data_IF_720783565916
#
_entry.id   IF_720783565916
#
_cell.length_a   1.000
_cell.length_b   1.000
_cell.length_c   1.000
_cell.angle_alpha   90.00
_cell.angle_beta   90.00
_cell.angle_gamma   90.00
#
_symmetry.space_group_name_H-M   'P 1'
#
loop_
_entity.id
_entity.type
_entity.pdbx_description
1 polymer ?
#
# COMPACT_ATOMS: atom_id res chain seq x y z
N UNK A 1 28.52 -14.90 28.72
CA UNK A 1 28.23 -13.39 28.33
C UNK A 1 26.90 -13.73 27.67
N UNK A 2 26.08 -12.70 28.20
CA UNK A 2 24.34 -12.31 28.20
C UNK A 2 24.15 -11.82 26.74
N UNK A 3 24.56 -11.48 25.55
CA UNK A 3 24.16 -10.76 24.51
C UNK A 3 22.71 -10.33 25.10
N UNK A 4 22.56 -8.68 25.11
CA UNK A 4 21.30 -7.79 25.27
C UNK A 4 20.88 -8.15 23.69
N UNK A 5 19.70 -8.69 23.55
CA UNK A 5 19.18 -8.24 22.16
C UNK A 5 18.49 -7.17 22.24
N UNK A 6 18.74 -6.02 21.42
CA UNK A 6 18.76 -4.31 21.50
C UNK A 6 16.92 -4.45 20.63
N UNK A 7 16.36 -5.05 21.26
CA UNK A 7 14.62 -4.69 21.19
C UNK A 7 14.31 -3.16 21.03
N UNK A 8 13.55 -3.07 19.81
CA UNK A 8 13.07 -1.37 20.15
C UNK A 8 12.04 -0.87 20.75
N UNK A 9 12.15 0.49 21.72
CA UNK A 9 11.20 0.51 22.41
C UNK A 9 9.56 0.89 21.89
N UNK A 10 8.92 0.60 22.94
CA UNK A 10 7.53 0.66 22.39
C UNK A 10 6.71 2.32 21.93
N UNK A 11 7.48 3.19 22.08
CA UNK A 11 7.62 4.50 20.85
C UNK A 11 7.96 4.38 19.99
N UNK A 12 8.81 3.53 19.58
CA UNK A 12 9.81 3.33 18.21
C UNK A 12 8.31 2.71 17.69
N UNK A 13 8.03 1.22 17.96
CA UNK A 13 7.14 0.60 17.37
C UNK A 13 5.84 1.24 16.93
N UNK A 14 5.30 1.80 17.85
CA UNK A 14 3.89 3.30 17.80
C UNK A 14 4.15 3.71 16.32
N UNK A 15 5.23 4.54 16.52
CA UNK A 15 5.29 5.40 15.34
C UNK A 15 5.83 4.39 14.00
N UNK A 16 6.63 3.68 13.71
CA UNK A 16 6.81 2.48 12.74
C UNK A 16 5.35 2.49 12.24
N UNK A 17 4.23 1.95 12.96
CA UNK A 17 2.98 1.26 12.68
C UNK A 17 2.01 2.76 12.45
N UNK A 18 2.38 3.51 12.75
CA UNK A 18 1.45 4.84 12.40
C UNK A 18 2.03 5.33 11.14
N UNK A 19 2.99 5.62 10.53
CA UNK A 19 4.05 5.86 9.68
C UNK A 19 3.48 5.09 8.40
N UNK A 20 4.10 3.86 8.68
CA UNK A 20 3.81 2.99 7.54
C UNK A 20 2.63 3.08 7.60
N UNK A 21 1.66 3.00 8.14
CA UNK A 21 -0.01 2.45 8.27
C UNK A 21 -0.59 3.46 6.99
N UNK A 22 -0.35 4.85 7.62
CA UNK A 22 -0.76 6.03 6.71
C UNK A 22 -0.39 5.90 5.24
N UNK A 23 1.41 6.16 4.99
CA UNK A 23 1.42 5.80 3.77
C UNK A 23 1.27 4.63 3.07
N UNK A 24 1.17 3.51 3.75
CA UNK A 24 0.16 2.59 3.15
C UNK A 24 -1.30 2.58 2.51
N UNK A 25 -2.15 2.80 3.12
CA UNK A 25 -3.36 3.62 3.18
C UNK A 25 -3.79 4.42 2.06
N UNK A 26 -2.91 5.78 2.25
CA UNK A 26 -2.89 6.77 1.14
C UNK A 26 -2.11 6.23 -0.18
N UNK A 27 -1.37 5.44 -0.21
CA UNK A 27 -1.10 4.52 -1.79
C UNK A 27 -2.37 3.49 -2.00
N UNK A 28 -2.56 2.79 -1.20
CA UNK A 28 -3.97 2.17 -1.81
C UNK A 28 -5.00 2.63 -2.14
N UNK A 29 -5.81 3.59 -1.45
CA UNK A 29 -6.48 4.55 -1.92
C UNK A 29 -6.59 5.37 -2.79
N UNK A 30 -5.45 5.87 -3.41
CA UNK A 30 -4.95 6.79 -4.86
C UNK A 30 -4.78 5.45 -5.68
N UNK A 31 -4.50 4.29 -5.52
CA UNK A 31 -4.51 3.26 -6.42
C UNK A 31 -5.80 2.64 -6.78
N UNK A 32 -6.40 2.72 -6.20
CA UNK A 32 -7.74 2.06 -6.11
C UNK A 32 -8.49 3.08 -6.99
N UNK A 33 -8.69 4.33 -6.35
CA UNK A 33 -9.27 5.25 -7.60
C UNK A 33 -8.61 5.68 -8.85
N UNK A 34 -6.92 5.35 -8.84
CA UNK A 34 -6.49 5.50 -10.05
C UNK A 34 -7.07 4.97 -11.07
N UNK A 35 -7.43 3.09 -10.50
CA UNK A 35 -7.53 2.12 -11.41
C UNK A 35 -8.98 1.93 -11.49
N UNK A 36 -10.22 2.60 -10.82
CA UNK A 36 -11.84 3.25 -11.15
C UNK A 36 -11.28 3.80 -12.07
N UNK A 37 -10.53 5.06 -12.19
CA UNK A 37 -11.02 6.20 -13.40
C UNK A 37 -10.33 5.38 -14.69
N UNK A 38 -9.35 4.51 -14.44
CA UNK A 38 -8.60 3.79 -15.75
C UNK A 38 -9.37 2.53 -16.56
N UNK A 39 -10.78 2.30 -15.56
CA UNK A 39 -11.80 1.17 -16.03
C UNK A 39 -12.51 1.82 -16.13
N UNK A 40 -13.23 3.20 -15.90
CA UNK A 40 -14.39 3.52 -16.54
C UNK A 40 -14.41 4.14 -18.05
N UNK A 41 -13.48 4.34 -18.91
CA UNK A 41 -13.42 4.52 -20.33
C UNK A 41 -13.63 2.75 -20.88
N UNK A 42 -13.23 1.86 -20.45
CA UNK A 42 -13.24 0.52 -21.11
C UNK A 42 -14.80 -0.01 -20.52
N UNK A 43 -15.25 0.14 -19.32
CA UNK A 43 -16.38 0.18 -18.63
C UNK A 43 -17.92 0.56 -20.25
N UNK A 44 -17.41 2.12 -19.75
CA UNK A 44 -18.40 2.66 -20.99
C UNK A 44 -18.24 2.34 -22.52
N UNK A 45 -17.22 1.88 -23.10
CA UNK A 45 -17.40 1.91 -24.19
C UNK A 45 -17.85 0.42 -24.77
N UNK A 46 -17.88 -0.58 -23.67
CA UNK A 46 -18.40 -2.00 -23.38
C UNK A 46 -19.69 -1.81 -23.25
N UNK A 47 -20.42 -0.65 -23.30
CA UNK A 47 -21.75 -0.75 -22.75
C UNK A 47 -22.34 -1.81 -20.48
N UNK A 48 -20.77 -1.60 -20.33
CA UNK A 48 -20.72 -2.85 -19.15
C UNK A 48 -20.89 -1.70 -17.57
N UNK A 49 -21.92 -2.69 -16.88
CA UNK A 49 -22.40 -2.02 -15.48
C UNK A 49 -20.92 -1.14 -14.91
N UNK A 50 -21.05 0.01 -14.21
CA UNK A 50 -20.16 0.63 -13.59
C UNK A 50 -19.60 -0.21 -12.34
N UNK A 51 -20.05 -1.19 -12.37
CA UNK A 51 -19.43 -2.82 -11.40
C UNK A 51 -18.28 -2.49 -12.02
N UNK A 52 -18.22 -3.09 -13.27
CA UNK A 52 -16.39 -3.59 -13.91
C UNK A 52 -15.31 -2.84 -13.42
N UNK A 53 -16.27 -1.05 -13.42
CA UNK A 53 -15.03 0.23 -13.43
C UNK A 53 -14.71 -0.21 -11.92
N UNK A 54 -15.59 -0.40 -10.65
CA UNK A 54 -15.07 -0.91 -9.58
C UNK A 54 -14.77 -1.96 -9.02
N UNK A 55 -14.70 -2.95 -10.76
CA UNK A 55 -13.71 -4.23 -10.45
C UNK A 55 -12.23 -3.14 -10.35
N UNK A 56 -11.82 -2.52 -11.30
CA UNK A 56 -10.72 -1.76 -11.59
C UNK A 56 -10.19 -1.25 -10.92
N UNK A 57 -11.07 -0.39 -9.51
CA UNK A 57 -10.80 0.00 -8.19
C UNK A 57 -9.73 -0.92 -7.53
N UNK A 58 -10.79 -2.31 -7.23
CA UNK A 58 -10.49 -3.42 -6.52
C UNK A 58 -8.46 -4.04 -6.61
N UNK A 59 -8.70 -4.25 -8.26
CA UNK A 59 -7.20 -4.30 -8.87
C UNK A 59 -6.32 -3.59 -8.38
N UNK A 60 -6.60 -2.25 -8.24
CA UNK A 60 -5.64 -0.99 -8.31
C UNK A 60 -5.47 -1.17 -6.82
N UNK A 61 -6.26 -1.38 -5.88
CA UNK A 61 -6.14 -1.55 -4.20
C UNK A 61 -5.20 -2.47 -4.31
N UNK A 62 -5.73 -3.70 -4.39
CA UNK A 62 -4.96 -5.02 -4.29
C UNK A 62 -3.52 -4.85 -4.68
N UNK A 63 -3.17 -4.44 -6.17
CA UNK A 63 -1.95 -4.30 -6.39
C UNK A 63 -1.09 -3.63 -5.21
N UNK A 64 -1.40 -2.30 -5.11
CA UNK A 64 -0.65 -1.07 -4.08
C UNK A 64 -0.72 -1.97 -2.99
N UNK A 65 -1.60 -2.16 -2.08
CA UNK A 65 -1.28 -3.17 -1.12
C UNK A 65 -0.20 -4.56 -1.13
N UNK A 66 -0.58 -5.40 -2.09
CA UNK A 66 0.81 -6.20 -2.30
C UNK A 66 1.97 -5.84 -2.02
N UNK A 67 2.32 -4.15 -3.35
CA UNK A 67 3.27 -3.80 -3.42
C UNK A 67 4.03 -3.39 -1.87
N UNK A 68 3.23 -2.96 -1.06
CA UNK A 68 3.23 -2.12 0.15
C UNK A 68 3.82 -2.99 1.38
N UNK A 69 3.22 -4.25 1.14
CA UNK A 69 4.03 -5.21 1.88
C UNK A 69 5.15 -5.84 1.59
N UNK A 70 5.10 -6.15 0.16
CA UNK A 70 6.70 -6.39 -0.50
C UNK A 70 7.62 -5.95 -0.13
N UNK A 71 7.40 -4.11 -0.40
CA UNK A 71 8.50 -2.91 0.13
C UNK A 71 8.88 -2.95 1.98
N UNK A 72 7.74 -3.37 2.44
CA UNK A 72 8.16 -3.07 4.16
C UNK A 72 9.11 -4.91 4.29
N UNK A 73 8.97 -5.40 3.59
CA UNK A 73 9.71 -6.66 3.37
C UNK A 73 10.84 -6.82 2.93
N UNK A 74 11.48 -5.62 1.85
CA UNK A 74 12.42 -5.79 1.34
C UNK A 74 13.40 -4.39 0.98
N UNK A 75 12.42 -3.42 1.58
CA UNK A 75 12.78 -2.20 1.70
C UNK A 75 13.29 -1.24 3.43
N UNK A 76 12.78 -0.37 3.61
CA UNK A 76 12.50 0.16 5.18
C UNK A 76 11.50 -0.59 5.49
N UNK A 77 11.69 -0.93 6.75
CA UNK A 77 10.81 -1.36 7.57
C UNK A 77 9.79 -0.17 7.99
N UNK A 78 9.96 0.79 8.05
CA UNK A 78 9.37 1.93 8.44
C UNK A 78 8.52 3.01 7.29
N UNK A 79 8.75 2.57 5.72
CA UNK A 79 7.90 3.01 4.51
C UNK A 79 7.18 2.16 3.62
N UNK A 80 6.14 2.01 3.17
CA UNK A 80 5.61 0.96 2.29
C UNK A 80 5.86 1.69 1.41
N UNK A 81 7.40 2.21 1.13
CA UNK A 81 8.12 2.66 -0.59
C UNK A 81 9.61 1.76 -0.37
N UNK A 82 10.03 1.46 -1.65
CA UNK A 82 11.21 0.87 -1.94
C UNK A 82 12.14 2.23 -1.33
N UNK A 83 12.11 2.78 -0.97
CA UNK A 83 12.99 4.02 -0.64
C UNK A 83 14.28 3.02 0.37
N UNK A 84 15.50 3.37 0.16
CA UNK A 84 16.60 2.86 0.83
C UNK A 84 16.75 3.76 2.25
N UNK A 85 16.82 3.15 2.96
CA UNK A 85 17.69 3.66 4.26
C UNK A 85 18.72 4.75 4.47
N UNK A 86 18.55 5.92 4.02
CA UNK A 86 19.26 7.09 4.20
C UNK A 86 19.84 7.42 5.50
#
# INVERSE_FOLDING_TARGET
MTSSFPLPSGGEVVRTVKTYGRDLFERVVNTAAAGFVAAVIPAQAADASMWYAAGGAGVGALYSLLKGMLARAFGDPNSASLSRKV
#
